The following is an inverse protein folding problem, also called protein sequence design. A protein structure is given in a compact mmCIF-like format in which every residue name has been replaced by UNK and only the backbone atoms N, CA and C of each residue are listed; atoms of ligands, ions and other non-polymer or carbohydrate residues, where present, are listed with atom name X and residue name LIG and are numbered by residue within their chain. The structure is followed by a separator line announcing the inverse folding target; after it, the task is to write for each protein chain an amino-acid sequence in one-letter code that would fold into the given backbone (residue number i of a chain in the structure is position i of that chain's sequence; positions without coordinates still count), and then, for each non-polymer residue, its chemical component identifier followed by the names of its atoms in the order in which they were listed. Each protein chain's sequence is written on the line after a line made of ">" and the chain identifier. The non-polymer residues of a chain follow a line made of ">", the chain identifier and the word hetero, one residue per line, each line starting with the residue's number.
data_IF_560015376811
#
_entry.id   IF_560015376811
#
_cell.length_a   1.000
_cell.length_b   1.000
_cell.length_c   1.000
_cell.angle_alpha   90.00
_cell.angle_beta   90.00
_cell.angle_gamma   90.00
#
_symmetry.space_group_name_H-M   'P 1'
#
loop_
_entity.id
_entity.type
_entity.pdbx_description
1 polymer ?
#
# COMPACT_ATOMS: atom_id res chain seq x y z
N UNK A 1 -8.51 -78.46 -4.70
CA UNK A 1 -9.83 -78.21 -3.94
C UNK A 1 -9.83 -78.00 -2.04
N UNK A 2 -8.69 -78.02 -1.55
CA UNK A 2 -8.72 -78.85 0.01
C UNK A 2 -7.66 -77.80 0.99
N UNK A 3 -7.46 -76.57 0.36
CA UNK A 3 -6.82 -75.83 1.08
C UNK A 3 -6.97 -74.27 2.44
N UNK A 4 -9.00 -74.35 1.40
CA UNK A 4 -9.78 -73.08 2.47
C UNK A 4 -10.61 -73.42 3.35
N UNK A 5 -10.70 -74.78 3.84
CA UNK A 5 -11.55 -75.31 4.78
C UNK A 5 -11.18 -75.48 6.13
N UNK A 6 -9.61 -75.18 6.19
CA UNK A 6 -8.72 -75.08 7.83
C UNK A 6 -8.42 -74.11 7.96
N UNK A 7 -8.38 -73.12 7.04
CA UNK A 7 -8.01 -71.63 8.13
C UNK A 7 -9.12 -71.18 8.56
N UNK A 8 -10.66 -71.09 7.74
CA UNK A 8 -11.77 -71.03 8.83
C UNK A 8 -12.17 -70.85 10.08
N UNK A 9 -11.87 -72.25 10.65
CA UNK A 9 -11.93 -72.87 12.05
C UNK A 9 -10.67 -72.28 12.88
N UNK A 10 -9.40 -72.24 12.57
CA UNK A 10 -8.62 -71.17 13.75
C UNK A 10 -9.39 -69.83 14.01
N UNK A 11 -9.72 -69.02 12.98
CA UNK A 11 -9.90 -67.59 13.30
C UNK A 11 -11.40 -67.54 14.17
N UNK A 12 -12.33 -68.49 14.08
CA UNK A 12 -13.58 -68.18 14.88
C UNK A 12 -13.41 -68.73 16.35
N UNK A 13 -11.74 -69.47 16.44
CA UNK A 13 -11.53 -69.97 18.12
C UNK A 13 -11.02 -68.78 18.33
N UNK A 14 -10.46 -67.94 18.14
CA UNK A 14 -9.27 -66.46 18.42
C UNK A 14 -10.13 -65.69 18.82
N UNK A 15 -11.67 -65.40 18.17
CA UNK A 15 -12.32 -64.14 18.62
C UNK A 15 -13.18 -64.55 19.72
N UNK A 16 -13.28 -65.68 20.19
CA UNK A 16 -14.05 -65.94 21.68
C UNK A 16 -13.60 -65.81 23.18
N UNK A 17 -12.12 -65.59 22.76
CA UNK A 17 -11.22 -65.61 24.10
C UNK A 17 -10.85 -64.05 24.48
N UNK A 18 -11.60 -63.40 24.35
CA UNK A 18 -11.06 -61.79 25.03
C UNK A 18 -12.44 -60.85 24.98
N UNK A 19 -13.11 -61.27 25.37
CA UNK A 19 -14.09 -60.32 26.38
C UNK A 19 -13.18 -59.96 27.15
N UNK A 20 -12.66 -58.89 26.60
CA UNK A 20 -11.92 -57.89 27.85
C UNK A 20 -13.57 -56.84 28.05
N UNK A 21 -14.10 -57.37 28.98
CA UNK A 21 -14.80 -55.98 30.16
C UNK A 21 -13.79 -54.81 30.03
N UNK A 22 -14.11 -54.14 28.54
CA UNK A 22 -13.38 -52.64 28.55
C UNK A 22 -14.53 -52.41 29.84
N UNK A 23 -13.56 -51.67 30.79
CA UNK A 23 -14.63 -51.08 31.77
C UNK A 23 -14.26 -49.92 31.11
N UNK A 24 -16.15 -49.45 31.25
CA UNK A 24 -16.34 -48.18 30.34
C UNK A 24 -14.82 -47.07 30.53
N UNK A 25 -14.33 -46.30 29.58
CA UNK A 25 -13.40 -45.66 30.18
C UNK A 25 -14.07 -44.87 30.82
N UNK A 26 -14.18 -44.43 32.02
CA UNK A 26 -14.86 -43.00 32.68
C UNK A 26 -14.55 -42.18 31.48
N UNK A 27 -15.29 -41.64 30.70
CA UNK A 27 -15.32 -40.68 29.81
C UNK A 27 -15.36 -38.87 30.35
N UNK A 28 -13.74 -38.90 30.35
CA UNK A 28 -12.83 -37.66 31.25
C UNK A 28 -13.57 -36.79 30.52
N UNK A 29 -14.37 -35.62 31.31
CA UNK A 29 -14.73 -34.63 31.15
C UNK A 29 -13.89 -33.49 31.35
N UNK A 30 -14.18 -32.21 30.52
CA UNK A 30 -13.38 -30.98 30.56
C UNK A 30 -14.69 -30.54 30.13
N UNK A 31 -14.71 -29.17 31.38
CA UNK A 31 -15.97 -27.83 31.73
C UNK A 31 -14.55 -26.99 31.99
N UNK A 32 -14.48 -25.59 31.34
CA UNK A 32 -14.21 -24.43 31.31
C UNK A 32 -15.64 -23.78 32.69
N UNK A 33 -14.97 -22.91 33.33
CA UNK A 33 -15.82 -21.56 33.76
C UNK A 33 -14.88 -20.24 33.64
N UNK A 34 -15.42 -19.57 33.18
CA UNK A 34 -14.35 -18.44 33.47
C UNK A 34 -14.74 -17.66 34.37
N UNK A 35 -14.07 -16.87 35.14
CA UNK A 35 -14.77 -16.03 36.54
C UNK A 35 -14.58 -14.94 36.43
N UNK A 36 -13.67 -14.49 35.54
CA UNK A 36 -13.68 -12.93 35.47
C UNK A 36 -13.66 -12.56 34.03
N UNK A 37 -14.89 -12.08 33.27
CA UNK A 37 -15.10 -12.16 32.01
C UNK A 37 -15.82 -10.09 32.00
N UNK A 38 -14.92 -9.49 31.35
CA UNK A 38 -16.01 -8.16 31.38
C UNK A 38 -17.63 -7.91 30.30
N UNK A 39 -17.43 -8.53 29.29
CA UNK A 39 -18.57 -8.75 28.28
C UNK A 39 -18.26 -10.47 27.50
N UNK A 40 -19.39 -10.18 26.81
CA UNK A 40 -19.46 -11.50 26.06
C UNK A 40 -19.52 -13.19 26.65
N UNK A 41 -19.85 -14.06 25.94
CA UNK A 41 -20.41 -15.31 26.59
C UNK A 41 -19.14 -16.39 26.41
N UNK A 42 -18.38 -15.93 25.69
CA UNK A 42 -17.39 -17.12 25.39
C UNK A 42 -17.27 -17.94 24.44
N UNK A 43 -17.95 -17.54 22.90
CA UNK A 43 -18.42 -18.34 22.28
C UNK A 43 -18.03 -17.52 21.11
N UNK A 44 -17.62 -17.98 19.87
CA UNK A 44 -17.46 -17.87 18.54
C UNK A 44 -17.95 -15.86 18.05
N UNK A 45 -19.77 -16.29 18.42
CA UNK A 45 -20.09 -15.29 17.77
C UNK A 45 -20.12 -13.98 18.93
N UNK A 46 -19.81 -14.57 20.15
CA UNK A 46 -19.79 -13.10 21.29
C UNK A 46 -18.50 -14.02 22.04
N UNK A 47 -17.23 -13.48 22.05
CA UNK A 47 -16.09 -13.67 22.42
C UNK A 47 -16.23 -12.86 24.14
N UNK A 48 -15.68 -13.61 24.95
CA UNK A 48 -14.98 -12.66 25.94
C UNK A 48 -14.46 -11.15 25.41
N UNK A 49 -14.60 -9.86 26.67
CA UNK A 49 -13.91 -9.29 25.78
C UNK A 49 -12.99 -8.58 27.38
N UNK A 50 -11.63 -8.43 26.64
CA UNK A 50 -10.70 -7.84 28.15
C UNK A 50 -9.89 -7.09 27.66
N UNK A 51 -9.22 -6.41 28.53
CA UNK A 51 -8.23 -5.02 28.20
C UNK A 51 -7.50 -5.72 27.56
N UNK A 52 -6.67 -5.07 26.38
CA UNK A 52 -5.37 -5.09 26.21
C UNK A 52 -4.60 -4.72 27.31
N UNK A 53 -3.30 -5.74 28.06
CA UNK A 53 -2.38 -5.43 29.15
C UNK A 53 -1.83 -4.06 28.21
N UNK A 54 -1.90 -2.87 28.68
CA UNK A 54 -1.68 -1.85 28.72
C UNK A 54 -0.59 -1.08 29.37
N UNK A 55 -0.32 -1.18 30.52
CA UNK A 55 0.71 -1.22 31.26
C UNK A 55 1.55 -2.36 31.59
N UNK A 56 2.09 -2.79 30.33
CA UNK A 56 2.66 -4.26 30.50
C UNK A 56 2.30 -5.34 31.39
N UNK A 57 1.55 -4.99 32.17
CA UNK A 57 1.45 -6.05 33.51
C UNK A 57 0.27 -7.04 33.31
N UNK A 58 0.10 -7.83 33.18
CA UNK A 58 -0.97 -8.61 33.47
C UNK A 58 -1.89 -8.83 34.37
N UNK A 59 -2.81 -7.89 34.80
CA UNK A 59 -3.41 -7.61 35.80
C UNK A 59 -4.68 -8.47 35.73
N UNK A 60 -5.41 -8.93 37.18
CA UNK A 60 -6.64 -9.19 37.37
C UNK A 60 -7.47 -8.16 38.23
N UNK A 61 -8.23 -7.37 38.09
CA UNK A 61 -8.52 -6.67 39.04
C UNK A 61 -10.03 -6.98 39.38
N UNK A 62 -10.95 -6.92 40.47
CA UNK A 62 -12.21 -7.61 40.52
C UNK A 62 -13.18 -6.59 40.02
N UNK A 63 -12.41 -5.19 39.09
CA UNK A 63 -13.38 -4.06 38.44
C UNK A 63 -13.76 -4.72 37.18
N UNK A 64 -15.55 -5.30 37.14
CA UNK A 64 -15.45 -5.84 36.12
C UNK A 64 -15.29 -4.33 35.10
N UNK A 65 -14.77 -4.95 33.42
CA UNK A 65 -14.32 -4.07 32.34
C UNK A 65 -12.69 -3.18 32.85
N UNK A 66 -12.27 -3.86 33.42
CA UNK A 66 -10.79 -3.54 33.90
C UNK A 66 -10.00 -4.80 33.74
N UNK A 67 -10.04 -5.92 33.89
CA UNK A 67 -9.93 -7.31 33.41
C UNK A 67 -8.85 -7.16 32.12
N UNK A 68 -7.18 -7.50 32.72
CA UNK A 68 -6.22 -7.74 31.30
C UNK A 68 -6.21 -9.25 31.08
N UNK A 69 -6.62 -10.10 31.94
CA UNK A 69 -6.39 -11.57 31.80
C UNK A 69 -8.17 -12.45 32.51
N UNK A 70 -8.13 -13.25 31.17
CA UNK A 70 -9.58 -14.29 32.04
C UNK A 70 -8.70 -15.15 33.15
N UNK A 71 -9.35 -15.59 34.25
CA UNK A 71 -9.05 -16.22 34.71
C UNK A 71 -10.35 -17.88 34.48
N UNK A 72 -8.95 -18.84 34.31
CA UNK A 72 -9.92 -19.58 33.42
C UNK A 72 -9.78 -20.91 34.22
N UNK A 73 -11.16 -21.38 34.61
CA UNK A 73 -10.88 -22.82 35.72
C UNK A 73 -11.71 -24.20 34.78
N UNK A 74 -10.53 -24.95 34.23
CA UNK A 74 -10.94 -26.22 33.95
C UNK A 74 -11.56 -26.99 35.59
N UNK A 75 -12.30 -27.58 35.40
CA UNK A 75 -13.03 -29.06 36.01
C UNK A 75 -12.82 -30.05 35.69
N UNK A 76 -12.09 -30.90 36.13
CA UNK A 76 -11.41 -32.25 35.61
C UNK A 76 -11.46 -33.45 36.88
N UNK A 77 -11.11 -34.61 36.24
CA UNK A 77 -10.74 -35.55 37.66
C UNK A 77 -9.44 -35.51 37.99
N UNK A 78 -9.39 -34.93 39.65
CA UNK A 78 -8.42 -35.03 40.60
C UNK A 78 -6.73 -35.76 39.58
N UNK A 79 -5.56 -35.49 39.78
CA UNK A 79 -4.49 -35.75 38.88
C UNK A 79 -4.99 -36.21 37.31
N UNK A 80 -5.73 -35.86 36.26
CA UNK A 80 -6.13 -36.08 35.08
C UNK A 80 -5.31 -34.49 34.83
N UNK A 81 -3.92 -34.74 33.74
CA UNK A 81 -3.74 -33.72 32.88
C UNK A 81 -4.67 -32.97 31.72
N UNK A 82 -4.51 -31.80 32.26
CA UNK A 82 -5.43 -30.93 31.18
C UNK A 82 -4.55 -30.31 29.83
N UNK A 83 -4.39 -30.03 29.20
CA UNK A 83 -3.79 -29.52 28.01
C UNK A 83 -4.44 -28.03 27.38
N UNK A 84 -4.03 -26.97 28.03
CA UNK A 84 -4.47 -25.66 27.78
C UNK A 84 -3.86 -25.68 26.31
N UNK A 85 -4.68 -25.01 24.93
CA UNK A 85 -3.75 -24.36 23.77
C UNK A 85 -4.63 -23.23 23.42
N UNK A 86 -3.85 -22.01 23.31
CA UNK A 86 -4.68 -20.61 22.61
C UNK A 86 -3.98 -21.18 20.72
N UNK A 87 -5.12 -20.17 20.41
CA UNK A 87 -5.18 -19.94 18.77
C UNK A 87 -4.47 -18.05 18.49
N UNK A 88 -4.65 -17.97 17.26
CA UNK A 88 -4.26 -16.20 17.74
C UNK A 88 -3.83 -15.60 18.53
N UNK A 89 -3.63 -14.37 19.31
CA UNK A 89 -2.91 -13.87 19.78
C UNK A 89 -3.22 -13.86 21.34
N UNK A 90 -3.48 -14.76 21.53
CA UNK A 90 -3.94 -15.29 23.14
C UNK A 90 -2.70 -16.09 23.61
N UNK A 91 -2.51 -15.63 24.87
CA UNK A 91 -1.11 -16.46 25.64
C UNK A 91 -1.93 -17.05 26.92
N UNK A 92 -1.40 -18.14 27.22
CA UNK A 92 -1.41 -18.39 29.13
C UNK A 92 -0.13 -17.77 29.74
N UNK A 93 -0.45 -17.40 31.03
CA UNK A 93 0.63 -17.14 31.99
C UNK A 93 0.30 -18.09 32.82
N UNK A 94 1.26 -18.63 33.89
CA UNK A 94 0.71 -18.68 35.18
C UNK A 94 0.64 -18.68 36.51
N UNK A 95 0.68 -17.08 36.44
CA UNK A 95 0.53 -16.10 37.22
C UNK A 95 0.03 -14.40 36.32
N UNK A 96 -0.72 -14.18 37.58
CA UNK A 96 -1.13 -12.56 37.17
C UNK A 96 0.13 -11.83 38.00
N UNK A 97 0.05 -10.30 37.51
CA UNK A 97 1.17 -9.39 37.36
C UNK A 97 2.64 -10.29 36.46
N UNK A 98 2.35 -10.89 35.67
CA UNK A 98 3.90 -10.94 34.67
C UNK A 98 3.65 -10.29 33.63
N UNK A 99 4.99 -9.63 33.48
CA UNK A 99 5.46 -8.36 32.71
C UNK A 99 5.37 -9.53 31.27
N UNK A 100 3.99 -8.07 30.28
CA UNK A 100 3.90 -8.87 29.13
C UNK A 100 4.44 -8.00 27.71
N UNK A 101 5.07 -8.96 26.98
CA UNK A 101 5.29 -8.55 25.59
C UNK A 101 4.35 -8.97 24.12
N UNK A 102 4.48 -8.56 23.30
CA UNK A 102 3.94 -10.41 22.16
C UNK A 102 4.08 -11.40 21.79
N UNK A 103 5.34 -11.65 22.63
CA UNK A 103 6.17 -12.89 22.88
C UNK A 103 5.87 -13.66 24.35
N UNK A 104 5.61 -12.87 25.32
CA UNK A 104 5.14 -13.36 26.36
C UNK A 104 4.07 -14.55 26.39
N UNK A 105 4.02 -15.37 27.87
CA UNK A 105 3.28 -16.89 27.91
C UNK A 105 3.38 -17.39 26.77
N UNK A 106 3.01 -18.85 27.06
CA UNK A 106 2.91 -19.90 26.22
C UNK A 106 1.57 -20.26 25.17
N UNK A 107 1.68 -20.59 24.13
CA UNK A 107 0.53 -21.31 23.35
C UNK A 107 0.08 -22.31 23.92
N UNK A 108 0.50 -22.90 24.93
CA UNK A 108 0.31 -24.35 25.52
C UNK A 108 0.72 -24.13 26.44
N UNK A 109 0.02 -25.09 27.49
CA UNK A 109 0.28 -25.00 28.78
C UNK A 109 -0.72 -26.71 29.41
N UNK A 110 0.21 -27.33 29.96
CA UNK A 110 -0.47 -28.81 30.57
C UNK A 110 -0.23 -28.76 32.00
N UNK A 111 -1.15 -28.75 32.78
CA UNK A 111 -1.19 -28.65 34.25
C UNK A 111 -2.47 -29.96 34.44
N UNK A 112 -1.23 -30.61 35.62
CA UNK A 112 -1.91 -32.16 36.63
C UNK A 112 -2.09 -31.69 37.71
N UNK A 113 -3.24 -31.15 37.68
CA UNK A 113 -4.16 -30.56 39.46
C UNK A 113 -4.14 -31.78 40.60
N UNK A 114 -4.19 -31.70 41.85
CA UNK A 114 -3.97 -32.78 42.75
C UNK A 114 -5.03 -32.06 42.96
N UNK A 115 -6.02 -31.14 43.08
CA UNK A 115 -7.89 -31.20 43.19
C UNK A 115 -8.57 -31.47 41.39
N UNK A 116 -10.12 -30.86 41.95
CA UNK A 116 -10.41 -31.21 40.20
C UNK A 116 -10.85 -29.84 39.73
N UNK A 117 -9.94 -29.11 40.11
CA UNK A 117 -9.69 -27.77 39.37
C UNK A 117 -8.29 -27.64 38.78
N UNK A 118 -8.20 -27.15 37.84
CA UNK A 118 -7.18 -26.91 37.00
C UNK A 118 -7.03 -24.77 36.50
N UNK A 119 -6.43 -24.23 36.84
CA UNK A 119 -6.61 -22.41 36.59
C UNK A 119 -5.45 -22.24 35.89
N UNK A 120 -5.57 -21.37 34.75
CA UNK A 120 -4.88 -20.37 34.04
C UNK A 120 -5.32 -19.12 33.59
N UNK A 121 -4.67 -18.51 33.76
CA UNK A 121 -4.91 -17.36 33.24
C UNK A 121 -4.85 -16.90 31.60
N UNK A 122 -5.50 -16.47 31.03
CA UNK A 122 -5.11 -16.24 29.43
C UNK A 122 -5.43 -14.55 29.15
N UNK A 123 -4.65 -14.08 28.24
CA UNK A 123 -4.49 -12.76 28.24
C UNK A 123 -4.57 -12.80 26.43
N UNK A 124 -4.86 -11.34 25.97
CA UNK A 124 -4.55 -11.04 24.30
C UNK A 124 -4.30 -9.76 24.26
N UNK A 125 -3.27 -9.67 23.58
CA UNK A 125 -2.88 -8.10 22.37
C UNK A 125 -3.40 -7.91 21.34
N UNK A 126 -4.08 -8.20 20.86
CA UNK A 126 -5.01 -8.29 20.17
C UNK A 126 -6.57 -8.08 20.05
N UNK A 127 -7.32 -7.07 18.93
CA UNK A 127 -8.78 -7.07 18.93
C UNK A 127 -9.21 -8.16 18.37
N UNK A 128 -8.56 -9.04 17.81
CA UNK A 128 -8.72 -9.79 16.66
C UNK A 128 -9.81 -11.42 17.98
N UNK A 129 -10.52 -12.11 17.64
CA UNK A 129 -10.65 -13.25 18.24
C UNK A 129 -9.63 -14.19 18.55
N UNK A 130 -9.51 -14.88 19.45
CA UNK A 130 -8.57 -15.91 19.62
C UNK A 130 -9.37 -17.11 20.77
N UNK A 131 -8.63 -18.23 20.68
CA UNK A 131 -9.70 -19.20 21.15
C UNK A 131 -8.70 -19.99 21.98
N UNK A 132 -9.34 -20.11 23.72
CA UNK A 132 -8.46 -21.29 24.28
C UNK A 132 -8.93 -22.13 24.75
N UNK A 133 -7.94 -23.56 24.32
CA UNK A 133 -9.05 -25.17 24.26
C UNK A 133 -8.53 -25.90 25.52
N UNK A 134 -9.30 -25.94 26.26
CA UNK A 134 -8.62 -27.13 27.21
C UNK A 134 -9.09 -28.82 26.93
N UNK A 135 -8.32 -29.73 27.12
CA UNK A 135 -8.49 -30.64 26.28
C UNK A 135 -7.82 -31.44 27.51
N UNK A 136 -8.38 -33.02 27.75
CA UNK A 136 -7.85 -33.72 27.95
C UNK A 136 -8.15 -35.12 27.44
N UNK A 137 -7.82 -36.53 27.54
CA UNK A 137 -7.77 -37.62 27.01
C UNK A 137 -9.58 -37.98 26.86
N UNK A 138 -10.39 -37.84 25.58
CA UNK A 138 -11.76 -38.05 24.99
C UNK A 138 -12.26 -36.60 25.14
N UNK A 139 -11.80 -35.49 25.28
CA UNK A 139 -13.04 -34.78 25.88
C UNK A 139 -11.88 -33.05 25.50
N UNK A 140 -12.48 -32.29 24.99
CA UNK A 140 -12.14 -30.79 24.88
C UNK A 140 -13.27 -29.85 24.61
N UNK A 141 -12.76 -28.82 25.32
CA UNK A 141 -14.21 -27.68 25.98
C UNK A 141 -13.05 -26.46 24.99
N UNK A 142 -13.82 -25.41 24.35
CA UNK A 142 -13.11 -24.03 23.90
C UNK A 142 -13.68 -22.76 23.99
N UNK A 143 -13.06 -21.95 25.25
CA UNK A 143 -13.74 -20.75 24.92
C UNK A 143 -13.03 -19.63 23.93
N UNK A 144 -13.76 -18.49 24.09
CA UNK A 144 -13.47 -17.49 22.71
C UNK A 144 -13.11 -16.12 23.33
N UNK A 145 -11.92 -15.56 23.00
CA UNK A 145 -11.75 -14.05 23.65
C UNK A 145 -11.03 -13.32 22.63
N UNK A 146 -11.49 -11.65 23.17
CA UNK A 146 -10.74 -10.73 22.68
C UNK A 146 -10.43 -9.77 23.20
N UNK A 147 -9.43 -8.69 22.64
CA UNK A 147 -9.26 -7.41 23.99
C UNK A 147 -10.05 -6.25 22.75
N UNK A 148 -10.51 -5.37 24.22
CA UNK A 148 -10.45 -4.08 23.55
C UNK A 148 -9.20 -3.45 24.09
N UNK A 149 -9.45 -2.45 22.91
CA UNK A 149 -8.13 -1.76 22.11
C UNK A 149 -7.92 -0.78 23.52
N UNK A 150 -6.57 -0.66 23.52
CA UNK A 150 -6.19 0.18 24.59
C UNK A 150 -6.05 1.59 24.20
N UNK A 151 -5.74 2.36 25.51
CA UNK A 151 -5.26 3.80 25.04
C UNK A 151 -4.23 4.58 23.69
N UNK A 152 -4.39 5.51 23.00
CA UNK A 152 -3.58 5.59 22.12
C UNK A 152 -2.16 5.82 22.56
N UNK A 153 -1.33 5.27 21.63
CA UNK A 153 0.25 4.67 22.19
C UNK A 153 0.95 5.56 20.96
N UNK A 154 0.92 5.01 19.59
CA UNK A 154 1.34 5.51 18.57
C UNK A 154 0.62 6.32 17.52
N UNK A 155 1.07 7.23 17.01
CA UNK A 155 0.47 8.23 15.65
C UNK A 155 1.50 7.80 14.84
N UNK A 156 0.90 7.20 13.35
CA UNK A 156 1.92 7.33 12.44
C UNK A 156 1.04 8.45 11.22
N UNK A 157 1.70 9.32 10.78
CA UNK A 157 1.74 10.19 9.99
C UNK A 157 2.10 9.91 8.74
N UNK A 158 1.40 10.42 7.32
CA UNK A 158 1.15 10.31 6.58
C UNK A 158 1.53 11.12 5.46
N UNK A 159 2.27 12.02 4.75
CA UNK A 159 2.10 13.19 4.19
C UNK A 159 2.45 13.13 2.67
N UNK A 160 2.42 13.23 1.48
CA UNK A 160 3.02 13.36 0.10
C UNK A 160 4.13 14.21 0.41
N UNK A 161 5.47 13.90 0.10
CA UNK A 161 6.79 14.60 -0.38
C UNK A 161 6.75 15.59 -0.67
N UNK A 162 5.81 15.81 -1.74
CA UNK A 162 5.72 17.00 -3.21
C UNK A 162 4.16 17.08 -3.00
N UNK A 163 3.93 18.19 -3.22
CA UNK A 163 2.58 19.25 -4.09
C UNK A 163 2.68 20.21 -4.93
N UNK A 164 1.94 20.82 -5.64
CA UNK A 164 2.15 22.26 -6.66
C UNK A 164 1.57 23.17 -5.37
N UNK A 165 2.06 24.55 -6.36
CA UNK A 165 1.86 25.31 -5.42
C UNK A 165 -0.06 25.79 -5.25
N UNK A 166 -0.47 26.03 -4.11
CA UNK A 166 -1.86 26.36 -3.80
C UNK A 166 -2.81 25.48 -3.72
N UNK A 167 -2.05 23.70 -4.01
CA UNK A 167 -2.96 22.85 -4.31
C UNK A 167 -3.85 21.91 -2.64
N UNK A 168 -4.17 21.19 -3.22
CA UNK A 168 -4.95 20.54 -1.96
C UNK A 168 -4.19 19.03 -1.70
N UNK A 169 -3.49 18.67 -0.77
CA UNK A 169 -2.70 17.44 -0.46
C UNK A 169 -3.36 17.20 0.83
N UNK A 170 -3.75 15.88 0.99
CA UNK A 170 -4.18 14.95 2.00
C UNK A 170 -3.38 14.38 3.24
N UNK A 171 -3.15 14.69 4.69
CA UNK A 171 -2.23 13.72 5.44
C UNK A 171 -3.11 13.11 5.55
N UNK A 172 -2.65 12.17 5.99
CA UNK A 172 -3.07 10.36 6.88
C UNK A 172 -2.68 10.55 7.93
N UNK A 173 -3.70 9.70 9.00
CA UNK A 173 -2.94 9.24 10.01
C UNK A 173 -3.63 7.71 10.44
N UNK A 174 -3.01 7.48 10.72
CA UNK A 174 -3.16 6.37 11.86
C UNK A 174 -2.45 6.06 13.49
N UNK A 175 -3.70 6.17 14.09
CA UNK A 175 -3.36 5.89 15.85
C UNK A 175 -3.98 4.52 15.97
N UNK A 176 -3.25 3.97 17.29
CA UNK A 176 -2.98 2.37 17.92
C UNK A 176 -2.42 2.64 19.22
N UNK A 177 -2.82 1.67 19.84
CA UNK A 177 -2.59 1.28 21.05
C UNK A 177 -0.74 0.96 21.08
N UNK A 178 -0.29 0.31 21.83
CA UNK A 178 0.95 -0.49 22.20
C UNK A 178 1.24 -1.19 21.41
N UNK A 179 0.23 -1.97 21.32
CA UNK A 179 0.16 -3.57 20.44
C UNK A 179 0.03 -3.06 19.10
N UNK A 180 -0.51 -2.10 18.22
CA UNK A 180 -0.41 -1.94 17.20
C UNK A 180 -2.16 -2.19 16.49
N UNK A 181 -3.01 -1.96 17.97
CA UNK A 181 -4.47 -2.47 17.55
C UNK A 181 -5.27 -1.14 17.11
N UNK A 182 -5.72 -0.56 15.71
CA UNK A 182 -6.57 0.43 15.77
C UNK A 182 -7.68 1.07 16.74
N UNK A 183 -7.51 2.60 16.82
CA UNK A 183 -7.94 3.05 17.97
C UNK A 183 -8.78 4.45 17.32
N UNK A 184 -9.92 3.88 17.16
CA UNK A 184 -10.95 5.42 16.93
C UNK A 184 -10.86 5.94 18.08
N UNK A 185 -11.73 7.59 17.64
CA UNK A 185 -11.84 8.53 18.89
C UNK A 185 -10.79 9.01 19.22
N UNK A 186 -10.31 9.33 19.15
CA UNK A 186 -8.69 10.05 19.26
C UNK A 186 -8.96 11.69 18.68
N UNK A 187 -8.34 12.75 19.56
CA UNK A 187 -8.29 14.26 18.88
C UNK A 187 -6.36 14.01 18.43
N UNK A 188 -6.14 14.39 16.94
CA UNK A 188 -5.45 14.51 16.46
C UNK A 188 -5.38 16.22 16.14
N UNK A 189 -4.30 16.90 16.50
CA UNK A 189 -3.80 18.10 16.39
C UNK A 189 -2.70 18.68 15.37
N UNK A 190 -3.09 18.69 14.52
CA UNK A 190 -2.19 19.23 13.10
C UNK A 190 -1.94 20.56 13.40
N UNK A 191 -0.33 20.77 13.29
CA UNK A 191 0.24 21.63 13.02
C UNK A 191 1.11 22.21 11.41
N UNK A 192 0.77 23.68 11.46
CA UNK A 192 1.29 23.32 9.82
C UNK A 192 2.27 24.60 9.75
N UNK A 193 3.26 24.74 9.45
CA UNK A 193 4.31 25.75 9.01
C UNK A 193 4.74 25.99 7.54
N UNK A 194 4.85 27.22 7.22
CA UNK A 194 5.15 27.88 6.14
C UNK A 194 4.73 28.12 5.28
N UNK A 195 3.17 28.64 5.90
CA UNK A 195 1.79 29.34 4.88
C UNK A 195 1.12 27.79 4.63
N UNK A 196 0.95 26.74 5.14
CA UNK A 196 0.37 25.65 4.94
C UNK A 196 -0.66 26.19 5.88
N UNK A 197 -2.19 26.03 4.80
CA UNK A 197 -3.44 25.79 5.99
C UNK A 197 -4.09 24.13 6.03
N UNK A 198 -4.37 23.39 7.47
CA UNK A 198 -4.72 22.51 7.51
C UNK A 198 -6.16 22.75 7.59
N UNK A 199 -6.96 21.88 7.76
CA UNK A 199 -8.15 21.91 7.47
C UNK A 199 -8.73 20.60 8.87
N UNK A 200 -9.50 20.57 9.09
CA UNK A 200 -10.13 19.69 10.13
C UNK A 200 -9.74 18.27 10.15
N UNK A 201 -9.16 17.40 11.01
CA UNK A 201 -9.01 15.89 11.12
C UNK A 201 -10.55 15.62 10.71
N UNK A 202 -10.19 14.77 10.04
CA UNK A 202 -11.89 13.56 10.02
C UNK A 202 -11.14 12.08 10.07
N UNK A 203 -12.15 11.21 10.93
CA UNK A 203 -12.00 9.82 10.87
C UNK A 203 -12.43 8.92 9.60
N UNK A 204 -11.97 7.96 9.59
CA UNK A 204 -12.45 7.38 8.16
C UNK A 204 -13.61 7.00 8.58
N UNK A 205 -14.86 6.70 7.98
CA UNK A 205 -15.84 5.99 8.62
C UNK A 205 -15.84 4.55 8.25
N UNK A 206 -14.83 4.01 7.35
CA UNK A 206 -14.61 2.70 6.64
C UNK A 206 -13.82 1.77 7.59
N UNK A 207 -12.58 3.05 8.34
CA UNK A 207 -11.35 2.11 8.82
C UNK A 207 -10.94 2.33 10.07
N UNK A 208 -11.20 1.63 10.68
CA UNK A 208 -11.15 1.96 12.36
C UNK A 208 -9.49 2.69 12.65
N UNK A 209 -9.39 3.69 13.38
CA UNK A 209 -8.01 3.81 13.66
C UNK A 209 -7.28 5.24 12.30
N UNK A 210 -8.18 4.96 11.07
CA UNK A 210 -7.80 6.47 10.23
C UNK A 210 -8.38 7.96 10.87
N UNK A 211 -8.02 8.38 10.57
CA UNK A 211 -7.70 9.72 9.80
C UNK A 211 -7.62 10.52 8.83
N UNK A 212 -7.55 11.99 8.38
CA UNK A 212 -6.95 12.36 7.49
C UNK A 212 -7.89 14.03 7.58
N UNK A 213 -6.37 14.45 7.20
CA UNK A 213 -6.81 15.57 7.01
C UNK A 213 -5.83 16.70 5.73
N UNK A 214 -7.12 17.53 5.11
CA UNK A 214 -6.65 18.81 4.23
C UNK A 214 -5.76 19.83 4.55
N UNK A 215 -4.61 19.70 3.25
CA UNK A 215 -3.78 20.34 3.74
C UNK A 215 -3.88 21.42 2.29
N UNK A 216 -3.76 22.70 2.53
CA UNK A 216 -3.73 23.78 1.22
C UNK A 216 -2.26 24.25 1.59
N UNK A 217 -1.65 23.37 0.52
CA UNK A 217 -0.39 24.38 0.43
C UNK A 217 -0.17 25.64 -0.23
N UNK A 218 0.89 26.28 0.11
CA UNK A 218 1.01 28.11 -0.18
C UNK A 218 1.23 28.47 -1.37
N UNK A 219 1.15 29.18 -2.35
CA UNK A 219 0.99 30.46 -3.50
C UNK A 219 2.28 29.88 -3.94
N UNK A 220 3.48 29.93 -3.37
CA UNK A 220 4.65 30.05 -3.44
C UNK A 220 5.92 28.98 -3.44
N UNK A 221 6.44 28.46 -4.22
CA UNK A 221 7.60 27.27 -3.94
C UNK A 221 8.18 27.29 -3.17
N UNK A 222 8.59 25.95 -2.11
CA UNK A 222 9.48 25.97 -1.31
C UNK A 222 9.16 24.59 -0.22
N UNK A 223 9.95 24.60 0.72
CA UNK A 223 9.65 23.64 1.82
C UNK A 223 8.41 24.02 2.86
N UNK A 224 7.62 23.25 3.03
CA UNK A 224 6.69 23.72 4.06
C UNK A 224 6.94 22.17 4.96
N UNK A 225 6.60 22.58 6.49
CA UNK A 225 6.67 21.54 7.02
C UNK A 225 5.19 21.64 7.85
N UNK A 226 4.86 20.00 8.11
CA UNK A 226 3.42 19.51 8.41
C UNK A 226 4.16 18.52 9.98
N UNK A 227 3.32 19.04 11.01
CA UNK A 227 3.57 18.25 12.45
C UNK A 227 1.86 17.43 12.55
N UNK A 228 2.00 16.40 13.30
CA UNK A 228 0.91 16.24 13.77
C UNK A 228 0.90 15.62 15.46
N UNK A 229 -0.11 15.85 16.47
CA UNK A 229 0.66 15.06 17.80
C UNK A 229 -0.99 14.83 18.51
N UNK A 230 -0.75 13.45 18.64
CA UNK A 230 -2.23 13.47 20.01
C UNK A 230 -1.82 13.26 21.51
N UNK A 231 -3.09 13.06 22.13
CA UNK A 231 -2.82 13.54 23.92
C UNK A 231 -1.77 12.19 23.87
N UNK A 232 -0.50 12.36 24.87
CA UNK A 232 0.13 11.47 25.73
C UNK A 232 -0.86 10.79 26.46
N UNK A 233 -0.51 9.60 26.85
CA UNK A 233 -0.94 8.51 27.64
C UNK A 233 -0.42 8.42 28.90
N UNK A 234 -1.67 8.56 29.38
CA UNK A 234 -0.71 9.41 31.02
C UNK A 234 -0.15 8.43 32.00
N UNK A 235 -0.38 7.00 31.68
CA UNK A 235 0.64 5.78 31.96
C UNK A 235 2.07 5.52 30.40
N UNK A 236 2.73 5.74 30.50
CA UNK A 236 4.06 4.66 29.63
C UNK A 236 4.54 3.81 30.14
N UNK A 237 3.69 2.72 29.26
CA UNK A 237 4.82 1.57 29.51
C UNK A 237 6.34 1.13 29.18
N UNK A 238 6.93 0.38 30.07
CA UNK A 238 8.83 0.46 30.36
C UNK A 238 9.01 -0.17 28.47
N UNK A 239 7.98 -0.51 28.17
CA UNK A 239 8.36 -1.62 26.68
C UNK A 239 8.30 -0.93 25.76
N UNK A 240 7.77 0.44 24.67
CA UNK A 240 8.04 0.87 23.89
C UNK A 240 7.80 2.57 24.37
N UNK A 241 8.82 2.91 23.82
CA UNK A 241 8.66 4.86 23.75
C UNK A 241 7.12 5.35 23.06
N UNK A 242 6.18 6.03 23.59
CA UNK A 242 4.79 6.42 22.55
C UNK A 242 5.67 7.53 21.54
N UNK A 243 4.81 7.34 20.34
CA UNK A 243 4.78 8.02 19.81
C UNK A 243 3.66 8.89 19.04
N UNK A 244 3.87 9.82 20.32
CA UNK A 244 2.92 10.77 20.07
C UNK A 244 2.81 12.13 19.23
N UNK A 245 3.68 11.96 18.45
CA UNK A 245 4.16 13.31 17.52
C UNK A 245 4.73 13.49 16.37
N UNK A 246 4.56 13.22 15.28
CA UNK A 246 5.43 13.32 14.41
C UNK A 246 5.74 14.75 13.20
N UNK A 247 6.77 14.37 12.61
CA UNK A 247 6.89 15.93 11.61
C UNK A 247 6.93 15.41 10.20
N UNK A 248 6.56 15.97 9.30
CA UNK A 248 7.00 15.95 7.87
C UNK A 248 7.36 17.19 6.76
N UNK A 249 8.39 16.98 6.14
CA UNK A 249 8.15 18.28 4.96
C UNK A 249 7.71 17.57 4.18
N UNK A 250 6.96 18.70 3.21
CA UNK A 250 6.54 18.99 1.84
C UNK A 250 7.21 20.27 1.22
N UNK A 251 7.80 19.25 -0.10
CA UNK A 251 8.17 19.81 -1.16
C UNK A 251 7.39 20.79 -1.66
N UNK A 252 7.14 22.09 -2.20
CA UNK A 252 5.80 22.71 -2.70
C UNK A 252 6.78 23.23 -4.23
N UNK A 253 5.73 22.47 -5.19
CA UNK A 253 6.58 22.85 -6.51
C UNK A 253 5.31 23.58 -7.46
N UNK A 254 6.28 24.93 -8.52
CA UNK A 254 4.97 25.31 -9.32
C UNK A 254 5.27 24.12 -10.31
N UNK A 255 4.65 22.97 -10.48
CA UNK A 255 4.38 22.32 -11.32
C UNK A 255 3.79 23.05 -12.39
N UNK A 256 2.70 23.52 -12.69
CA UNK A 256 1.95 24.19 -13.52
C UNK A 256 2.89 25.69 -14.23
N UNK A 257 3.35 25.65 -13.53
CA UNK A 257 4.36 27.34 -13.98
C UNK A 257 5.44 25.92 -15.24
N UNK A 258 5.67 25.47 -14.58
CA UNK A 258 7.18 24.23 -15.27
C UNK A 258 6.49 24.32 -16.35
N UNK A 259 5.03 23.44 -16.13
CA UNK A 259 4.31 22.98 -17.70
C UNK A 259 4.12 24.03 -18.37
N UNK A 260 3.71 25.24 -18.01
CA UNK A 260 3.53 26.20 -18.73
C UNK A 260 4.55 26.86 -19.53
N UNK A 261 6.05 26.80 -18.92
CA UNK A 261 7.30 27.14 -19.52
C UNK A 261 7.77 25.94 -20.44
N UNK A 262 7.58 24.53 -20.24
CA UNK A 262 7.53 23.71 -21.15
C UNK A 262 6.96 24.06 -22.40
N UNK A 263 5.46 23.90 -22.28
CA UNK A 263 4.97 24.17 -23.20
C UNK A 263 5.00 25.23 -24.00
N UNK A 264 5.32 26.56 -23.66
CA UNK A 264 6.01 27.83 -24.37
C UNK A 264 7.15 27.47 -25.07
N UNK A 265 8.16 26.78 -24.08
CA UNK A 265 8.95 26.29 -25.10
C UNK A 265 9.07 25.38 -26.53
N UNK A 266 8.05 24.72 -26.03
CA UNK A 266 7.37 23.71 -27.03
C UNK A 266 6.76 24.25 -28.30
N UNK A 267 5.90 25.29 -27.95
CA UNK A 267 5.62 26.12 -28.75
C UNK A 267 6.60 27.11 -30.07
N UNK A 268 7.57 27.41 -29.09
CA UNK A 268 8.57 28.48 -29.99
C UNK A 268 9.58 28.15 -30.47
N UNK A 269 10.29 26.52 -30.07
CA UNK A 269 10.65 25.07 -30.99
C UNK A 269 9.73 25.20 -32.22
N UNK A 270 8.51 24.35 -32.23
CA UNK A 270 7.59 24.47 -33.13
C UNK A 270 7.59 25.50 -34.25
N UNK A 271 7.34 26.79 -33.72
CA UNK A 271 7.56 28.12 -34.52
C UNK A 271 8.82 28.34 -35.15
N UNK A 272 9.81 27.94 -34.73
CA UNK A 272 11.35 28.13 -35.20
C UNK A 272 11.33 26.99 -35.83
N UNK A 273 11.16 26.10 -35.74
CA UNK A 273 11.16 24.70 -36.85
C UNK A 273 9.99 25.01 -38.25
N UNK A 274 9.11 25.37 -37.62
CA UNK A 274 7.82 25.67 -39.01
C UNK A 274 9.10 26.75 -40.01
N UNK A 275 9.33 27.89 -39.24
CA UNK A 275 10.32 29.30 -39.77
C UNK A 275 11.02 28.51 -40.79
N UNK A 276 11.83 27.91 -40.42
CA UNK A 276 13.20 27.10 -40.36
C UNK A 276 12.96 26.46 -41.94
N UNK A 277 11.82 25.65 -41.80
CA UNK A 277 11.34 24.67 -42.97
C UNK A 277 10.58 25.67 -44.04
N UNK A 278 9.81 26.82 -43.34
CA UNK A 278 9.40 27.96 -44.75
C UNK A 278 10.23 28.26 -45.37
N UNK A 279 11.80 28.73 -44.38
CA UNK A 279 12.63 29.50 -45.42
C UNK A 279 13.38 28.46 -45.97
N UNK A 280 13.95 27.56 -45.73
CA UNK A 280 14.29 25.97 -46.64
C UNK A 280 13.67 26.12 -48.19
N UNK A 281 12.26 25.68 -47.76
CA UNK A 281 11.33 25.59 -49.02
C UNK A 281 11.57 26.57 -49.66
N UNK A 282 11.75 28.24 -49.36
CA UNK A 282 11.36 29.02 -50.29
C UNK A 282 13.08 29.73 -50.95
N UNK A 283 14.26 29.12 -49.99
CA UNK A 283 15.53 28.90 -50.52
C UNK A 283 15.50 27.94 -51.73
N UNK A 284 15.00 26.69 -51.27
CA UNK A 284 15.04 25.25 -52.40
C UNK A 284 13.69 26.20 -54.28
N UNK A 285 12.92 26.85 -53.00
CA UNK A 285 11.61 26.91 -54.68
C UNK A 285 12.62 28.44 -55.33
N UNK A 286 13.47 29.22 -54.86
CA UNK A 286 14.53 29.99 -55.66
C UNK A 286 15.35 29.47 -56.32
N UNK A 287 16.31 28.47 -55.51
CA UNK A 287 17.51 27.73 -55.83
C UNK A 287 17.15 26.89 -57.60
N UNK A 288 15.46 26.31 -57.67
CA UNK A 288 14.86 25.20 -58.29
C UNK A 288 14.23 27.12 -59.69
N UNK A 289 13.85 27.93 -59.31
CA UNK A 289 13.20 29.15 -59.78
C UNK A 289 14.74 29.27 -60.70
N UNK A 290 15.71 29.76 -60.03
CA UNK A 290 16.94 30.50 -60.53
C UNK A 290 18.08 29.48 -61.49
N UNK A 291 17.78 27.94 -60.89
CA UNK A 291 18.00 27.18 -62.18
C UNK A 291 17.29 26.76 -63.39
N UNK A 292 16.12 26.93 -63.17
CA UNK A 292 15.14 27.28 -64.53
C UNK A 292 15.41 27.97 -65.06
N UNK A 293 15.26 29.73 -64.58
CA UNK A 293 16.12 30.68 -65.20
C UNK A 293 16.86 30.57 -66.30
N UNK A 294 18.24 30.34 -65.35
CA UNK A 294 19.48 30.11 -66.00
C UNK A 294 19.73 29.04 -67.23
N UNK A 295 18.69 27.55 -67.01
CA UNK A 295 18.36 26.78 -67.84
C UNK A 295 17.28 27.54 -68.56
N UNK A 296 16.38 27.98 -68.65
CA UNK A 296 15.56 28.29 -69.91
C UNK A 296 16.46 29.86 -70.71
N UNK A 297 17.34 30.48 -69.52
CA UNK A 297 18.51 31.41 -70.72
C UNK A 297 19.33 30.57 -71.30
N UNK A 298 19.85 29.53 -70.93
CA UNK A 298 21.01 28.63 -71.76
C UNK A 298 20.16 28.08 -72.84
N UNK A 299 18.94 27.79 -72.58
CA UNK A 299 18.45 26.90 -73.41
C UNK A 299 17.49 28.01 -74.69
N UNK A 300 17.41 29.53 -74.09
CA UNK A 300 17.27 30.57 -75.51
C UNK A 300 18.61 30.75 -75.77
N UNK A 301 19.84 31.04 -75.38
CA UNK A 301 21.22 31.56 -75.92
C UNK A 301 21.59 29.46 -76.72
N UNK A 302 20.95 28.68 -76.72
CA UNK A 302 21.23 27.25 -77.14
C UNK A 302 19.86 27.43 -78.29
N UNK A 303 19.03 28.00 -78.54
CA UNK A 303 17.90 28.33 -79.64
C UNK A 303 18.52 29.00 -80.01
N UNK A 304 19.60 29.93 -80.03
CA UNK A 304 20.07 31.07 -80.74
C UNK A 304 21.32 30.38 -81.77
N UNK A 305 21.95 29.47 -80.84
CA UNK A 305 22.68 28.29 -81.48
C UNK A 305 22.53 26.81 -82.15
N UNK A 306 21.35 26.62 -82.40
CA UNK A 306 20.38 25.66 -82.46
C UNK A 306 19.95 25.26 -83.53
N UNK A 307 20.14 26.52 -84.60
CA UNK A 307 19.98 26.66 -86.16
C UNK A 307 21.22 25.61 -86.28
N UNK A 308 22.38 25.76 -85.47
CA UNK A 308 23.57 24.71 -86.09
C UNK A 308 23.52 23.67 -85.39
N UNK A 309 23.02 23.16 -84.46
CA UNK A 309 23.14 22.08 -83.72
C UNK A 309 21.79 21.12 -83.19
N UNK A 310 21.38 20.97 -83.72
CA UNK A 310 19.51 20.55 -83.60
C UNK A 310 19.97 19.07 -83.10
N UNK A 311 21.30 18.09 -83.40
CA UNK A 311 21.32 17.06 -82.11
C UNK A 311 21.74 17.16 -80.89
N UNK A 312 22.52 18.35 -80.88
CA UNK A 312 23.13 18.06 -79.64
C UNK A 312 22.43 18.82 -78.20
N UNK A 313 21.32 19.74 -78.70
CA UNK A 313 20.18 20.31 -77.80
C UNK A 313 19.23 19.10 -77.10
N UNK A 314 19.47 17.87 -77.98
CA UNK A 314 18.49 16.69 -77.59
C UNK A 314 19.26 16.25 -76.03
N UNK A 315 20.63 15.95 -76.23
CA UNK A 315 21.59 15.60 -75.14
C UNK A 315 21.83 16.40 -74.38
N UNK A 316 21.73 17.53 -74.38
CA UNK A 316 21.97 18.97 -73.29
C UNK A 316 20.49 18.59 -72.46
N UNK A 317 19.38 18.87 -73.39
CA UNK A 317 17.90 18.43 -72.64
C UNK A 317 18.11 17.17 -72.00
N UNK A 318 18.00 16.68 -72.61
CA UNK A 318 18.69 14.86 -71.41
C UNK A 318 19.24 14.83 -70.08
N UNK A 319 19.99 15.95 -70.45
CA UNK A 319 21.17 16.01 -69.40
C UNK A 319 20.41 16.68 -68.37
N UNK A 320 19.88 18.40 -68.74
CA UNK A 320 19.02 19.10 -68.13
C UNK A 320 18.05 18.35 -67.07
N UNK A 321 17.32 17.81 -67.56
CA UNK A 321 15.59 17.18 -67.20
C UNK A 321 16.77 16.02 -65.47
N UNK A 322 17.96 15.04 -66.31
CA UNK A 322 18.35 14.51 -65.75
C UNK A 322 18.60 15.40 -64.10
N UNK A 323 19.68 16.61 -64.36
CA UNK A 323 20.06 17.20 -63.24
C UNK A 323 18.92 17.47 -62.01
N UNK A 324 17.78 17.63 -62.93
CA UNK A 324 16.27 19.01 -62.56
C UNK A 324 16.23 17.27 -61.32
N UNK A 325 16.06 16.33 -62.12
CA UNK A 325 15.24 14.89 -61.40
C UNK A 325 16.25 14.58 -60.24
N UNK A 326 17.83 14.68 -60.25
CA UNK A 326 18.61 13.97 -59.29
C UNK A 326 18.17 15.49 -58.23
N UNK A 327 18.29 16.73 -58.76
CA UNK A 327 17.76 17.94 -57.80
C UNK A 327 17.02 17.91 -56.41
N UNK A 328 15.56 17.48 -57.42
CA UNK A 328 14.34 17.19 -56.57
C UNK A 328 14.68 15.85 -55.71
N UNK A 329 15.37 14.76 -56.31
CA UNK A 329 15.31 13.53 -55.80
C UNK A 329 16.56 13.70 -54.06
N UNK A 330 17.17 14.67 -53.99
CA UNK A 330 18.35 15.48 -53.20
C UNK A 330 17.44 16.20 -52.76
N UNK A 331 16.70 17.10 -52.57
CA UNK A 331 15.94 17.91 -51.36
C UNK A 331 14.61 17.23 -51.19
N UNK A 332 14.13 16.34 -51.73
CA UNK A 332 12.87 15.43 -51.26
C UNK A 332 13.85 14.56 -49.66
N UNK A 333 14.94 14.08 -50.22
CA UNK A 333 16.00 13.22 -49.29
C UNK A 333 16.41 14.46 -47.70
N UNK A 334 16.75 15.42 -48.02
CA UNK A 334 16.54 16.93 -47.10
C UNK A 334 15.72 16.48 -46.31
N UNK A 335 14.54 16.82 -47.08
CA UNK A 335 13.39 17.38 -46.72
C UNK A 335 12.62 16.51 -45.97
N UNK A 336 12.84 15.08 -46.22
CA UNK A 336 12.08 14.23 -45.51
C UNK A 336 13.19 13.85 -44.40
N UNK A 337 14.20 13.84 -44.38
CA UNK A 337 15.32 14.17 -43.16
C UNK A 337 14.59 14.96 -42.00
N UNK A 338 14.39 16.33 -42.36
CA UNK A 338 14.38 17.66 -41.38
C UNK A 338 12.69 16.89 -41.18
N UNK A 339 11.91 16.22 -41.57
CA UNK A 339 10.70 16.22 -41.28
C UNK A 339 10.69 14.76 -39.99
N UNK A 340 11.74 13.59 -40.35
CA UNK A 340 11.75 12.72 -39.14
C UNK A 340 12.38 13.26 -38.12
N UNK A 341 13.65 14.35 -38.14
CA UNK A 341 14.28 15.24 -36.92
C UNK A 341 13.27 15.90 -36.21
N UNK A 342 12.40 16.44 -37.08
CA UNK A 342 10.94 17.64 -36.17
C UNK A 342 10.28 16.00 -35.67
N UNK A 343 9.81 15.28 -36.18
CA UNK A 343 9.00 14.27 -35.94
C UNK A 343 9.56 13.69 -34.40
N UNK A 344 10.93 12.99 -34.42
CA UNK A 344 11.60 13.20 -33.39
C UNK A 344 11.36 14.17 -31.75
N UNK A 345 11.62 14.93 -32.65
CA UNK A 345 11.57 15.97 -31.25
C UNK A 345 10.44 16.23 -30.42
N UNK A 346 9.53 16.47 -31.63
CA UNK A 346 8.00 16.36 -31.02
C UNK A 346 7.56 15.00 -30.06
N UNK A 347 8.18 13.87 -30.74
CA UNK A 347 8.13 12.73 -29.81
C UNK A 347 8.60 12.54 -28.62
N UNK A 348 9.67 12.97 -28.59
CA UNK A 348 10.76 13.20 -27.04
C UNK A 348 10.43 14.42 -26.20
N UNK A 349 9.60 15.58 -26.76
CA UNK A 349 9.01 16.11 -25.98
C UNK A 349 7.72 15.96 -25.47
N UNK A 350 6.62 14.65 -26.52
CA UNK A 350 5.64 14.43 -25.98
C UNK A 350 5.51 13.45 -25.00
N UNK A 351 6.69 12.51 -24.88
CA UNK A 351 7.42 11.24 -23.89
C UNK A 351 7.87 11.94 -22.84
N UNK A 352 8.42 13.33 -23.11
CA UNK A 352 8.80 14.21 -21.80
C UNK A 352 7.71 14.63 -20.92
N UNK A 353 6.52 14.98 -21.78
CA UNK A 353 5.40 15.47 -21.03
C UNK A 353 4.71 14.40 -20.52
N UNK A 354 4.58 13.37 -21.11
CA UNK A 354 4.00 12.02 -20.52
C UNK A 354 4.40 11.45 -19.20
N UNK A 355 5.77 11.64 -19.26
CA UNK A 355 6.41 10.72 -18.17
C UNK A 355 6.35 12.19 -16.95
N UNK A 356 6.17 13.57 -17.43
CA UNK A 356 5.65 14.21 -16.21
C UNK A 356 4.60 14.38 -15.79
N UNK A 357 3.86 14.04 -17.03
CA UNK A 357 2.12 13.45 -16.19
C UNK A 357 2.50 12.44 -15.25
N UNK A 358 3.04 11.19 -15.81
CA UNK A 358 2.76 10.05 -15.04
C UNK A 358 3.45 10.27 -13.24
N UNK A 359 4.41 11.25 -13.62
CA UNK A 359 5.29 11.45 -12.03
C UNK A 359 4.51 12.53 -11.26
N UNK A 360 3.85 13.05 -11.74
CA UNK A 360 2.37 13.79 -11.19
C UNK A 360 1.25 12.88 -10.85
N UNK A 361 1.39 11.97 -11.82
CA UNK A 361 -0.30 11.01 -11.82
C UNK A 361 0.29 10.29 -10.44
N UNK A 362 2.08 9.33 -10.46
CA UNK A 362 2.03 8.65 -9.65
C UNK A 362 2.46 9.49 -8.36
N UNK A 363 2.79 10.38 -7.88
CA UNK A 363 2.61 11.53 -6.97
C UNK A 363 1.20 11.82 -5.88
N UNK A 364 0.27 11.82 -7.00
CA UNK A 364 -1.10 12.38 -6.62
C UNK A 364 -1.71 11.17 -6.32
N UNK A 365 -1.74 9.60 -7.02
CA UNK A 365 -2.03 8.77 -6.54
C UNK A 365 -1.37 8.33 -5.35
N UNK A 366 -0.35 8.56 -4.59
CA UNK A 366 0.49 8.42 -3.36
C UNK A 366 -0.14 8.90 -2.07
N UNK A 367 -0.21 10.20 -2.84
CA UNK A 367 -1.44 11.10 -2.08
C UNK A 367 -2.34 10.98 -1.70
N UNK A 368 -3.00 10.89 -2.33
CA UNK A 368 -4.52 10.14 -2.68
C UNK A 368 -4.66 9.26 -1.57
N UNK A 369 -3.98 8.04 -1.67
CA UNK A 369 -3.54 7.16 -1.39
C UNK A 369 -3.58 7.38 0.37
N UNK A 370 -2.33 8.34 0.80
CA UNK A 370 -2.30 8.96 1.94
C UNK A 370 -3.35 9.79 2.94
N UNK A 371 -4.33 10.28 2.06
CA UNK A 371 -5.07 11.47 1.94
C UNK A 371 -6.15 11.50 1.04
N UNK A 372 -7.26 10.17 1.88
CA UNK A 372 -8.59 10.18 0.62
C UNK A 372 -9.54 11.28 1.05
N UNK A 373 -9.34 12.36 2.19
CA UNK A 373 -10.14 13.53 2.45
C UNK A 373 -10.10 14.37 1.18
N UNK A 374 -8.38 14.73 1.04
CA UNK A 374 -7.78 15.64 -0.03
C UNK A 374 -7.34 15.71 -1.25
N UNK A 375 -8.33 14.94 -2.08
CA UNK A 375 -7.71 13.96 -3.76
C UNK A 375 -7.15 15.24 -4.49
N UNK A 376 -5.96 14.80 -4.76
CA UNK A 376 -5.90 15.87 -5.61
C UNK A 376 -6.12 14.96 -6.91
N UNK A 377 -6.71 15.84 -7.87
CA UNK A 377 -7.20 15.18 -9.43
C UNK A 377 -5.77 14.94 -10.39
N UNK A 378 -6.18 13.77 -10.96
CA UNK A 378 -5.22 13.47 -12.18
C UNK A 378 -5.27 13.74 -13.36
N UNK A 379 -4.36 14.36 -14.05
CA UNK A 379 -3.68 14.90 -14.85
C UNK A 379 -4.49 13.91 -16.14
N UNK A 380 -5.52 14.49 -17.02
CA UNK A 380 -5.67 13.74 -18.06
C UNK A 380 -4.73 13.89 -19.44
#
# INVERSE_FOLDING_TARGET
>A
MNSFKKVALGLVAAMTLGTIVATPASANTVSLAVTTANSGSGTAAAPYVIKVPFDNVVSDTSTVGSEEALTVVATVVAGTPVTFTTTGNAKIVSALGATVTSASGVTSLTVTPASTTATVYVFTTSTSASALTASVTGAATTVYLKGAVGPAYNLKMTVPANGGIASKITATFEVSDIFGNAKSGETITVTALGGVTAGSVTADALVTGKYSADLTLPATAGTVAVGASITAPTAVPTLATAVTSQTAIVTVSDLAGALALANAALAAEKAASAAALAAEKAAAAKALADAKAASDAEILALKAEVVTLKADAVTAKVASDKAISDAKAAAKVELDAVKAENAKALADSNAAIAAMKKAFNDLAKKWNKKNPSAKVTLVK
#
